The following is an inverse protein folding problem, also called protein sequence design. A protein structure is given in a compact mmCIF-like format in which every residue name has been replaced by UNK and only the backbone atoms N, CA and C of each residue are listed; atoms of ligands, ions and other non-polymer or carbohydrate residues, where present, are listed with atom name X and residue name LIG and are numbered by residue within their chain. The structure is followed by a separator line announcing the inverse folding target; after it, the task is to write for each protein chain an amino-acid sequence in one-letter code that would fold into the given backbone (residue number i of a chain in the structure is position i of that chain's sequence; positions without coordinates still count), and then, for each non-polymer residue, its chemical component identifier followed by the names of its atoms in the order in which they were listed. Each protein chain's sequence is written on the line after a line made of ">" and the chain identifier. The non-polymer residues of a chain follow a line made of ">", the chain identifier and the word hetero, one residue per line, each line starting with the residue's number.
data_IF_987592015812
#
_entry.id   IF_987592015812
#
_cell.length_a   1.000
_cell.length_b   1.000
_cell.length_c   1.000
_cell.angle_alpha   90.00
_cell.angle_beta   90.00
_cell.angle_gamma   90.00
#
_symmetry.space_group_name_H-M   'P 1'
#
loop_
_entity.id
_entity.type
_entity.pdbx_description
1 polymer ?
#
# COMPACT_ATOMS: atom_id res chain seq x y z
N UNK A 1 17.19 -3.80 8.35
CA UNK A 1 17.00 -2.51 7.21
C UNK A 1 16.47 -1.59 7.45
N UNK A 2 16.43 -0.37 6.23
CA UNK A 2 15.89 0.74 6.73
C UNK A 2 14.43 0.28 6.06
N UNK A 3 13.96 -0.29 5.01
CA UNK A 3 12.74 0.07 4.25
C UNK A 3 12.31 -1.32 4.71
N UNK A 4 10.74 -1.08 4.92
CA UNK A 4 9.73 -2.68 5.52
C UNK A 4 9.43 -3.68 4.91
N UNK A 5 9.95 -3.56 3.41
CA UNK A 5 10.03 -4.74 2.36
C UNK A 5 10.84 -5.63 2.71
N UNK A 6 12.35 -5.39 3.27
CA UNK A 6 13.34 -5.80 3.62
C UNK A 6 13.61 -7.00 5.05
N UNK A 7 12.75 -8.17 5.44
CA UNK A 7 12.40 -8.64 6.52
C UNK A 7 14.15 -9.78 6.80
N UNK A 8 14.35 -9.20 8.32
CA UNK A 8 15.45 -10.20 7.88
C UNK A 8 15.18 -11.76 8.70
N UNK A 9 14.14 -12.08 8.53
CA UNK A 9 13.88 -13.66 8.95
C UNK A 9 12.43 -13.84 7.83
N UNK A 10 12.12 -15.09 7.68
CA UNK A 10 11.61 -15.44 6.42
C UNK A 10 9.91 -15.38 7.12
N UNK A 11 8.96 -14.75 6.51
CA UNK A 11 7.81 -14.34 6.36
C UNK A 11 6.88 -15.24 5.52
N UNK A 12 5.51 -15.15 6.07
CA UNK A 12 4.58 -15.74 5.53
C UNK A 12 4.53 -15.45 4.05
N UNK A 13 3.16 -16.10 3.34
CA UNK A 13 3.00 -15.74 1.83
C UNK A 13 1.69 -14.28 1.98
N UNK A 14 1.46 -14.15 3.16
CA UNK A 14 0.72 -12.92 3.17
C UNK A 14 1.01 -12.37 4.57
N UNK A 15 1.96 -10.80 4.42
CA UNK A 15 1.74 -10.57 5.49
C UNK A 15 1.21 -9.09 5.29
N UNK A 16 0.22 -9.01 6.98
CA UNK A 16 -1.19 -8.52 7.02
C UNK A 16 -0.98 -7.52 8.12
N UNK A 17 -0.74 -6.07 7.71
CA UNK A 17 -0.50 -5.19 8.42
C UNK A 17 -1.48 -4.89 9.32
N UNK A 18 -1.60 -4.62 10.33
CA UNK A 18 -3.02 -3.82 11.45
C UNK A 18 -2.04 -2.61 11.72
N UNK A 19 -3.02 -1.37 11.01
CA UNK A 19 -2.76 -0.04 11.94
C UNK A 19 -3.49 -0.04 13.31
N UNK A 20 -2.30 0.55 14.33
CA UNK A 20 -2.28 1.17 15.68
C UNK A 20 -1.95 2.54 16.08
N UNK A 21 -2.12 3.18 14.55
CA UNK A 21 -2.08 4.80 14.94
C UNK A 21 -3.09 5.25 15.31
N UNK A 22 -3.01 6.39 15.84
CA UNK A 22 -4.30 7.45 16.71
C UNK A 22 -5.79 7.26 16.33
N UNK A 23 -5.72 7.38 14.85
CA UNK A 23 -7.01 7.21 14.24
C UNK A 23 -7.81 5.46 13.90
N UNK A 24 -7.05 4.63 13.68
CA UNK A 24 -7.28 3.62 13.83
C UNK A 24 -7.65 3.13 15.16
N UNK A 25 -6.90 3.04 16.39
CA UNK A 25 -6.76 3.36 17.33
C UNK A 25 -8.12 3.51 17.99
N UNK A 26 -8.66 4.83 18.09
CA UNK A 26 -9.81 5.32 18.36
C UNK A 26 -10.92 4.56 17.81
N UNK A 27 -10.77 4.16 16.54
CA UNK A 27 -11.40 3.42 15.80
C UNK A 27 -11.97 1.59 15.82
N UNK A 28 -11.28 1.35 16.88
CA UNK A 28 -11.18 -0.08 16.97
C UNK A 28 -9.73 -0.48 16.23
N UNK A 29 -8.84 -0.20 15.82
CA UNK A 29 -7.65 -0.80 15.29
C UNK A 29 -6.61 -2.23 16.21
N UNK A 30 -6.68 -1.48 17.69
CA UNK A 30 -6.50 -2.54 18.87
C UNK A 30 -7.21 -3.76 19.05
N UNK A 31 -8.59 -3.31 18.52
CA UNK A 31 -9.45 -4.83 18.83
C UNK A 31 -9.22 -5.68 17.48
N UNK A 32 -8.88 -4.64 16.50
CA UNK A 32 -8.53 -5.75 15.59
C UNK A 32 -7.16 -6.52 15.67
N UNK A 33 -6.02 -5.72 15.70
CA UNK A 33 -5.09 -6.66 16.12
C UNK A 33 -5.07 -7.70 16.71
N UNK A 34 -6.08 -7.47 17.85
CA UNK A 34 -5.79 -8.95 18.95
C UNK A 34 -6.74 -9.80 18.53
N UNK A 35 -7.73 -9.30 17.29
CA UNK A 35 -8.83 -10.57 16.76
C UNK A 35 -8.02 -11.18 16.02
N UNK A 36 -7.02 -10.58 15.22
CA UNK A 36 -5.94 -11.09 14.04
C UNK A 36 -5.22 -11.77 14.71
N UNK A 37 -4.62 -11.86 15.59
CA UNK A 37 -3.47 -12.41 16.59
C UNK A 37 -4.09 -13.50 17.12
N UNK A 38 -5.15 -13.71 17.54
CA UNK A 38 -6.52 -14.58 18.32
C UNK A 38 -6.64 -15.62 16.97
N UNK A 39 -7.32 -15.27 15.69
CA UNK A 39 -7.85 -15.65 14.46
C UNK A 39 -6.68 -16.50 13.98
N UNK A 40 -5.51 -16.31 13.89
CA UNK A 40 -4.24 -16.55 13.36
C UNK A 40 -3.36 -17.11 14.09
N UNK A 41 -4.08 -17.32 15.19
CA UNK A 41 -3.14 -18.12 16.28
C UNK A 41 -1.55 -17.74 16.71
N UNK A 42 -1.31 -16.34 16.78
CA UNK A 42 0.32 -15.96 16.42
C UNK A 42 0.16 -14.32 16.84
N UNK A 43 1.34 -14.04 17.75
CA UNK A 43 1.58 -12.84 17.86
C UNK A 43 2.22 -11.80 17.02
N UNK A 44 1.43 -10.65 16.88
CA UNK A 44 2.34 -9.57 16.18
C UNK A 44 3.61 -10.06 15.82
N UNK A 45 4.28 -9.64 14.85
CA UNK A 45 5.66 -10.16 14.23
C UNK A 45 5.88 -11.54 14.11
N UNK A 46 4.83 -12.31 14.19
CA UNK A 46 5.18 -14.38 13.90
C UNK A 46 4.26 -14.00 12.82
N UNK A 47 4.39 -15.63 12.65
CA UNK A 47 4.07 -16.31 11.60
C UNK A 47 3.71 -17.32 11.91
N UNK A 48 2.44 -18.00 11.13
CA UNK A 48 1.63 -18.85 11.09
C UNK A 48 2.31 -20.20 11.14
N UNK A 49 2.16 -21.56 11.27
CA UNK A 49 3.03 -22.71 11.08
C UNK A 49 3.14 -23.13 10.27
N UNK A 50 1.90 -22.77 9.30
CA UNK A 50 1.76 -22.99 7.68
C UNK A 50 2.36 -22.22 7.25
N UNK A 51 3.09 -21.36 7.47
CA UNK A 51 3.51 -20.57 6.73
C UNK A 51 3.43 -19.66 6.11
N UNK A 52 1.38 -19.17 5.89
CA UNK A 52 0.81 -18.66 5.08
C UNK A 52 0.91 -17.21 5.76
N UNK A 53 0.51 -16.77 6.68
CA UNK A 53 0.32 -15.91 6.81
C UNK A 53 1.15 -15.30 8.17
N UNK A 54 1.87 -14.17 8.07
CA UNK A 54 2.24 -12.98 9.49
C UNK A 54 1.54 -12.07 9.67
N UNK A 55 1.59 -11.66 11.16
CA UNK A 55 0.88 -10.70 11.47
C UNK A 55 2.17 -9.51 11.84
N UNK A 56 1.80 -8.39 12.04
CA UNK A 56 2.31 -7.37 11.99
C UNK A 56 1.61 -6.07 12.75
N UNK A 57 2.09 -5.68 13.79
CA UNK A 57 1.41 -4.18 14.24
C UNK A 57 2.44 -3.07 13.33
N UNK A 58 1.47 -2.28 13.12
CA UNK A 58 2.06 -1.10 12.08
C UNK A 58 1.66 0.36 12.63
N UNK A 59 2.76 1.04 12.79
CA UNK A 59 2.39 2.40 13.44
C UNK A 59 1.69 3.01 12.72
N UNK A 60 2.05 3.27 11.19
CA UNK A 60 0.86 4.52 10.05
C UNK A 60 0.61 3.27 9.08
N UNK A 61 -0.47 2.85 8.24
CA UNK A 61 -0.61 2.40 6.69
C UNK A 61 -1.03 3.69 5.88
N UNK A 62 -0.73 4.96 6.55
CA UNK A 62 -1.27 6.17 5.68
C UNK A 62 -2.34 6.43 5.17
N UNK A 63 -3.43 5.87 5.72
CA UNK A 63 -5.22 5.66 5.49
C UNK A 63 -6.12 6.32 6.18
N UNK A 64 -5.74 7.45 7.16
CA UNK A 64 -6.20 7.62 8.45
C UNK A 64 -7.72 8.15 8.03
N UNK A 65 -8.34 8.45 7.02
CA UNK A 65 -9.58 9.25 7.05
C UNK A 65 -10.34 7.55 6.26
N UNK A 66 -9.93 6.61 6.53
CA UNK A 66 -10.57 5.34 5.92
C UNK A 66 -10.17 3.72 6.67
N UNK A 67 -10.01 4.81 8.08
CA UNK A 67 -9.86 4.02 9.92
C UNK A 67 -11.25 3.26 9.74
N UNK A 68 -10.74 1.80 10.54
CA UNK A 68 -9.61 1.28 10.74
C UNK A 68 -9.34 0.55 9.45
N UNK A 69 -8.05 0.23 9.81
CA UNK A 69 -7.19 -0.16 8.55
C UNK A 69 -6.14 -0.63 8.00
N UNK A 70 -6.18 -2.42 7.55
CA UNK A 70 -5.04 -2.80 7.69
C UNK A 70 -4.75 -2.99 6.17
N UNK A 71 -3.58 -3.85 5.85
CA UNK A 71 -3.01 -3.89 4.37
C UNK A 71 -2.93 -5.91 4.87
N UNK A 72 -2.57 -6.23 3.24
CA UNK A 72 -2.20 -7.75 2.84
C UNK A 72 -1.40 -7.46 1.87
N UNK A 73 -0.14 -7.72 2.06
CA UNK A 73 1.18 -7.11 1.29
C UNK A 73 0.77 -6.28 0.24
N UNK A 74 0.53 -5.05 1.06
CA UNK A 74 0.54 -3.87 0.62
C UNK A 74 -1.14 -3.59 -0.26
N UNK A 75 -1.96 -4.09 0.12
CA UNK A 75 -3.42 -4.04 -0.58
C UNK A 75 -4.27 -3.60 0.86
N UNK A 76 -4.89 -2.88 0.49
CA UNK A 76 -5.73 -2.02 1.89
C UNK A 76 -7.05 -2.32 1.61
N UNK A 77 -7.22 -2.74 3.05
CA UNK A 77 -8.93 -3.30 3.40
C UNK A 77 -9.28 -2.04 4.40
N UNK A 78 -10.03 -0.96 4.25
CA UNK A 78 -10.86 0.07 4.49
C UNK A 78 -11.91 0.08 5.52
N UNK A 79 -11.96 0.78 6.21
CA UNK A 79 -12.94 0.65 7.54
C UNK A 79 -13.19 -0.77 7.75
N UNK A 80 -12.39 -1.69 8.34
CA UNK A 80 -12.44 -2.84 8.71
C UNK A 80 -12.56 -3.30 9.68
N UNK A 81 -13.90 -3.83 10.04
CA UNK A 81 -13.85 -4.86 11.42
C UNK A 81 -13.43 -6.17 11.22
N UNK A 82 -13.29 -7.05 12.48
CA UNK A 82 -13.20 -8.28 12.32
C UNK A 82 -13.96 -8.81 11.94
N UNK A 83 -14.72 -8.72 10.99
CA UNK A 83 -15.99 -9.67 10.18
C UNK A 83 -15.41 -9.20 8.88
N UNK A 84 -14.95 -8.49 8.76
CA UNK A 84 -14.09 -7.99 7.08
C UNK A 84 -12.58 -8.83 7.18
N UNK A 85 -11.82 -8.94 8.39
CA UNK A 85 -10.69 -9.44 8.88
C UNK A 85 -10.55 -11.12 8.48
N UNK A 86 -12.23 -12.06 9.29
CA UNK A 86 -12.85 -13.11 9.06
C UNK A 86 -12.57 -13.33 7.71
N UNK A 87 -13.48 -12.49 6.94
CA UNK A 87 -14.19 -13.09 5.78
C UNK A 87 -12.25 -12.67 4.62
N UNK A 88 -11.34 -11.88 4.94
CA UNK A 88 -10.35 -11.92 3.98
C UNK A 88 -9.45 -12.89 4.08
N UNK A 89 -9.24 -13.49 5.63
CA UNK A 89 -8.20 -14.78 5.52
C UNK A 89 -9.44 -15.66 5.30
N UNK A 90 -10.27 -16.02 5.51
CA UNK A 90 -10.53 -17.31 4.61
C UNK A 90 -10.95 -17.43 3.48
N UNK A 91 -11.14 -15.93 2.65
CA UNK A 91 -10.89 -15.91 1.54
C UNK A 91 -9.35 -16.38 0.74
N UNK A 92 -8.55 -15.61 1.45
CA UNK A 92 -6.73 -16.17 1.23
C UNK A 92 -6.39 -17.83 1.40
N UNK A 93 -7.05 -18.12 2.67
CA UNK A 93 -6.31 -19.62 2.92
C UNK A 93 -7.64 -20.72 1.93
N UNK A 94 -8.46 -20.21 1.33
CA UNK A 94 -9.32 -20.84 -0.13
C UNK A 94 -8.58 -20.63 -1.42
N UNK A 95 -7.24 -19.79 -1.14
CA UNK A 95 -6.68 -19.33 -3.07
C UNK A 95 -7.87 -18.65 -3.25
N UNK A 96 -8.83 -17.63 -2.82
CA UNK A 96 -9.42 -16.62 -3.72
C UNK A 96 -8.48 -15.01 -3.02
N UNK A 97 -9.07 -14.43 -4.12
CA UNK A 97 -8.41 -13.08 -4.41
C UNK A 97 -9.82 -12.16 -3.24
N UNK A 98 -9.68 -11.68 -2.28
CA UNK A 98 -10.19 -10.86 -0.85
C UNK A 98 -10.78 -9.59 -2.01
N UNK A 99 -10.16 -9.48 -2.76
CA UNK A 99 -10.34 -7.69 -3.63
C UNK A 99 -12.16 -7.49 -4.00
N UNK A 100 -12.47 -6.34 -3.34
CA UNK A 100 -13.66 -6.33 -3.43
C UNK A 100 -14.69 -5.92 -2.26
N UNK A 101 -13.77 -6.74 -1.03
CA UNK A 101 -14.17 -6.31 0.27
C UNK A 101 -13.77 -5.12 1.03
N UNK A 102 -14.40 -4.03 0.76
CA UNK A 102 -13.37 -2.84 1.06
C UNK A 102 -11.71 -2.71 0.69
N UNK A 103 -11.60 -3.36 0.28
CA UNK A 103 -9.91 -3.03 -0.65
C UNK A 103 -10.37 -1.68 -1.36
N UNK A 104 -9.29 -0.47 -1.05
CA UNK A 104 -9.24 0.23 -2.24
C UNK A 104 -7.86 -0.46 -3.15
N UNK A 105 -7.94 -0.13 -4.35
CA UNK A 105 -7.29 0.03 -5.33
C UNK A 105 -7.70 -0.65 -6.54
N UNK A 106 -7.34 -0.91 -7.79
CA UNK A 106 -7.39 -1.10 -9.10
C UNK A 106 -7.86 -2.49 -9.62
N UNK A 107 -8.47 -3.21 -8.38
CA UNK A 107 -8.59 -4.94 -8.33
C UNK A 107 -7.65 -5.63 -8.82
N UNK A 108 -7.58 -6.73 -8.28
CA UNK A 108 -6.87 -7.80 -9.07
C UNK A 108 -6.34 -8.80 -7.98
N UNK A 109 -5.04 -9.42 -8.08
CA UNK A 109 -4.23 -10.59 -7.01
C UNK A 109 -3.59 -10.17 -5.89
N UNK A 110 -3.87 -10.31 -4.51
CA UNK A 110 -2.52 -9.99 -4.06
C UNK A 110 -1.42 -10.34 -4.52
N UNK A 111 -0.43 -9.75 -4.57
CA UNK A 111 0.99 -10.17 -5.01
C UNK A 111 1.45 -11.30 -3.61
N UNK A 112 2.78 -12.09 -4.01
CA UNK A 112 3.24 -12.64 -2.95
C UNK A 112 4.09 -11.93 -2.42
N UNK A 113 4.29 -11.70 -0.72
CA UNK A 113 5.15 -11.02 -0.24
C UNK A 113 6.61 -11.20 -0.62
N UNK A 114 7.42 -10.21 -0.89
CA UNK A 114 9.18 -10.20 -1.43
C UNK A 114 9.29 -10.71 -2.40
N UNK A 115 7.98 -10.79 -3.40
CA UNK A 115 8.28 -10.67 -5.05
C UNK A 115 8.54 -9.21 -5.66
N UNK A 116 8.74 -9.20 -6.74
CA UNK A 116 8.82 -8.39 -7.58
C UNK A 116 7.56 -7.77 -8.59
N UNK A 117 6.51 -8.89 -7.64
CA UNK A 117 5.03 -8.44 -8.49
C UNK A 117 4.50 -7.00 -7.93
N UNK A 118 4.86 -6.73 -6.21
CA UNK A 118 4.43 -5.83 -5.95
C UNK A 118 4.71 -4.60 -6.13
N UNK A 119 5.73 -4.12 -6.85
CA UNK A 119 6.64 -3.27 -8.20
C UNK A 119 6.00 -3.37 -8.92
N UNK A 120 5.18 -2.09 -9.85
CA UNK A 120 5.09 -2.49 -11.39
C UNK A 120 5.64 -2.21 -12.06
N UNK A 121 6.11 -3.13 -12.53
CA UNK A 121 7.37 -3.49 -13.73
C UNK A 121 7.21 -2.72 -15.00
N UNK A 122 5.72 -2.54 -15.66
CA UNK A 122 5.67 -1.90 -16.06
C UNK A 122 4.06 -0.94 -16.22
N UNK A 123 4.61 0.43 -16.12
CA UNK A 123 3.70 1.94 -16.10
C UNK A 123 3.27 1.55 -17.58
N UNK A 124 2.12 1.78 -18.16
CA UNK A 124 1.24 2.19 -19.57
C UNK A 124 1.74 3.37 -19.52
N UNK A 125 1.62 3.80 -20.93
CA UNK A 125 1.99 5.26 -21.49
C UNK A 125 1.70 6.05 -20.79
N UNK A 126 0.19 6.10 -21.28
CA UNK A 126 -1.14 6.99 -20.23
C UNK A 126 -1.16 7.22 -18.98
N UNK A 127 -0.30 6.35 -17.93
CA UNK A 127 0.08 6.56 -16.97
C UNK A 127 0.84 6.93 -16.21
N UNK A 128 1.82 6.68 -17.09
CA UNK A 128 3.74 7.64 -17.07
C UNK A 128 3.27 9.58 -17.03
N UNK A 129 2.77 9.64 -16.16
CA UNK A 129 2.35 11.10 -16.05
C UNK A 129 3.95 11.82 -15.22
N UNK A 130 4.20 12.83 -16.23
CA UNK A 130 6.09 13.02 -15.94
C UNK A 130 6.66 12.79 -16.40
N UNK A 131 6.92 11.53 -17.45
CA UNK A 131 8.14 10.86 -17.77
C UNK A 131 8.22 11.13 -18.74
N UNK A 132 9.23 11.98 -19.31
CA UNK A 132 9.40 12.54 -20.61
C UNK A 132 11.01 11.66 -20.92
N UNK A 133 11.13 10.89 -22.10
CA UNK A 133 12.46 10.43 -22.34
C UNK A 133 13.41 11.75 -22.24
N UNK A 134 14.44 11.45 -21.91
CA UNK A 134 15.76 12.00 -21.70
C UNK A 134 16.05 13.03 -23.16
N UNK A 135 15.80 12.95 -23.68
CA UNK A 135 16.12 13.13 -25.12
C UNK A 135 14.90 14.15 -26.05
N UNK A 136 13.89 14.12 -24.91
CA UNK A 136 12.77 14.97 -25.31
C UNK A 136 12.79 16.02 -24.38
N UNK A 137 13.26 16.27 -22.83
CA UNK A 137 12.82 17.14 -22.34
C UNK A 137 13.92 18.30 -22.73
N UNK A 138 12.92 19.22 -23.21
CA UNK A 138 13.32 20.86 -23.48
C UNK A 138 13.53 22.10 -22.82
N UNK A 139 12.76 21.34 -21.45
CA UNK A 139 12.46 22.76 -20.27
C UNK A 139 12.85 22.20 -19.08
N UNK A 140 12.42 22.93 -18.29
CA UNK A 140 11.82 22.86 -16.70
C UNK A 140 10.68 21.88 -16.76
N UNK A 141 11.12 20.52 -16.05
CA UNK A 141 9.90 19.51 -15.11
C UNK A 141 8.52 20.17 -15.15
N UNK A 142 7.77 19.68 -15.54
CA UNK A 142 6.31 19.87 -15.85
C UNK A 142 5.81 20.78 -14.29
N UNK A 143 6.45 19.74 -13.25
CA UNK A 143 5.95 20.18 -11.60
C UNK A 143 6.41 21.62 -11.56
N UNK A 144 7.59 21.98 -12.13
CA UNK A 144 8.01 23.15 -11.38
C UNK A 144 7.69 24.42 -12.52
N UNK A 145 7.20 24.00 -13.80
CA UNK A 145 6.46 24.77 -14.39
C UNK A 145 5.36 25.41 -13.71
N UNK A 146 4.80 24.19 -13.07
CA UNK A 146 3.24 25.07 -12.29
C UNK A 146 3.31 25.69 -10.89
N UNK A 147 4.98 25.52 -10.47
CA UNK A 147 5.22 26.59 -9.09
C UNK A 147 6.02 27.88 -9.17
N UNK A 148 6.25 28.13 -10.55
CA UNK A 148 6.82 29.22 -11.05
C UNK A 148 6.39 30.16 -11.44
N UNK A 149 4.72 29.69 -12.20
CA UNK A 149 3.64 30.42 -12.50
C UNK A 149 4.43 31.19 -14.01
N UNK A 150 3.23 31.09 -15.02
CA UNK A 150 3.77 31.24 -16.64
C UNK A 150 3.98 32.47 -16.97
N UNK A 151 4.43 33.21 -16.29
CA UNK A 151 5.54 34.61 -16.32
C UNK A 151 7.17 34.51 -16.66
N UNK A 152 7.30 33.51 -17.11
CA UNK A 152 8.79 33.62 -18.27
C UNK A 152 8.13 34.07 -19.42
N UNK A 153 8.23 35.32 -19.63
CA UNK A 153 7.45 36.23 -20.78
C UNK A 153 8.38 36.19 -21.69
N UNK A 154 7.82 35.85 -23.14
CA UNK A 154 8.19 36.54 -24.16
C UNK A 154 8.51 38.00 -23.90
N UNK A 155 10.50 38.18 -23.60
CA UNK A 155 11.21 39.09 -23.94
C UNK A 155 11.64 38.87 -25.42
N UNK A 156 10.33 39.18 -26.71
CA UNK A 156 11.03 38.99 -27.98
C UNK A 156 11.45 40.68 -28.23
N UNK A 157 12.87 40.75 -27.56
CA UNK A 157 13.44 42.06 -28.06
C UNK A 157 13.12 42.01 -29.46
N UNK A 158 12.51 43.05 -30.15
CA UNK A 158 12.62 43.77 -31.41
C UNK A 158 13.82 44.71 -31.51
N UNK A 159 14.79 43.92 -32.13
CA UNK A 159 16.35 44.85 -32.91
C UNK A 159 15.40 45.59 -34.61
N UNK A 160 15.30 47.06 -34.05
CA UNK A 160 15.43 47.68 -35.74
C UNK A 160 16.94 47.76 -35.63
#
# INVERSE_FOLDING_TARGET
>A
SFYEMFKFHPVGRYVVNVCTNVSCQLLGGEELLHHAESTLGVRAGGTTDDGLFTVEDVECVAACTEAPCFTVNYRYFHRAGTDTFDEVVADLRAGRSPLGRGAAGDGGEIPEHGTLGRVRQHVTADRRAGVVPPEEVTGAPVWLSTMVGADAGSDQGEEE
#
